data_IF_737635303688
#
_entry.id   IF_737635303688
#
_cell.length_a   1.000
_cell.length_b   1.000
_cell.length_c   1.000
_cell.angle_alpha   90.00
_cell.angle_beta   90.00
_cell.angle_gamma   90.00
#
_symmetry.space_group_name_H-M   'P 1'
#
loop_
_entity.id
_entity.type
_entity.pdbx_description
1 polymer ?
#
# COMPACT_ATOMS: atom_id res chain seq x y z
N UNK A 1 16.86 14.47 -4.65
CA UNK A 1 16.02 13.91 -5.54
C UNK A 1 14.66 14.03 -5.07
N UNK A 2 14.04 13.94 -4.11
CA UNK A 2 12.72 14.06 -4.20
C UNK A 2 11.83 15.75 -3.86
N UNK A 3 12.60 16.51 -3.75
CA UNK A 3 12.23 18.22 -4.24
C UNK A 3 11.25 18.21 -5.61
N UNK A 4 11.74 17.97 -6.53
CA UNK A 4 10.92 18.31 -7.75
C UNK A 4 10.14 17.45 -8.02
N UNK A 5 9.82 16.06 -7.35
CA UNK A 5 8.84 15.19 -7.41
C UNK A 5 8.02 15.73 -6.52
N UNK A 6 8.37 16.11 -5.59
CA UNK A 6 7.29 16.88 -4.61
C UNK A 6 6.43 18.10 -5.11
N UNK A 7 7.31 19.12 -5.44
CA UNK A 7 7.20 20.52 -6.37
C UNK A 7 5.83 19.98 -7.39
N UNK A 8 5.93 19.11 -7.96
CA UNK A 8 5.41 18.75 -9.48
C UNK A 8 4.27 18.08 -8.72
N UNK A 9 4.32 17.09 -7.83
CA UNK A 9 3.09 16.24 -6.81
C UNK A 9 2.05 16.99 -6.31
N UNK A 10 2.78 18.51 -6.01
CA UNK A 10 1.74 19.27 -5.29
C UNK A 10 1.08 20.40 -6.22
N UNK A 11 1.53 20.52 -7.75
CA UNK A 11 1.28 21.05 -8.55
C UNK A 11 0.05 20.42 -9.33
N UNK A 12 -0.30 19.03 -9.11
CA UNK A 12 -1.07 18.17 -9.88
C UNK A 12 -2.26 18.03 -8.73
N UNK A 13 -2.14 18.28 -7.27
CA UNK A 13 -3.34 18.14 -6.71
C UNK A 13 -4.05 19.19 -6.67
N UNK A 14 -5.42 19.18 -6.28
CA UNK A 14 -5.95 20.27 -6.14
C UNK A 14 -6.44 20.81 -5.02
N UNK A 15 -6.87 21.69 -4.86
CA UNK A 15 -7.50 22.43 -3.81
C UNK A 15 -7.66 21.68 -2.45
N UNK A 16 -8.75 20.58 -2.44
CA UNK A 16 -9.22 19.84 -1.55
C UNK A 16 -7.96 18.75 -1.18
N UNK A 17 -6.86 18.72 -2.29
CA UNK A 17 -6.35 16.99 -2.36
C UNK A 17 -5.01 16.82 -1.51
N UNK A 18 -5.18 15.71 -0.71
CA UNK A 18 -4.35 15.13 0.25
C UNK A 18 -2.99 14.27 -0.76
N UNK A 19 -1.37 14.37 0.37
CA UNK A 19 -0.86 13.31 -0.20
C UNK A 19 -0.11 12.77 0.84
N UNK A 20 0.23 11.36 0.99
CA UNK A 20 0.59 10.40 2.06
C UNK A 20 1.69 10.12 1.47
N UNK A 21 3.14 10.11 2.23
CA UNK A 21 4.19 9.85 2.03
C UNK A 21 4.57 8.61 3.19
N UNK A 22 5.01 7.75 2.86
CA UNK A 22 5.54 6.29 3.86
C UNK A 22 6.61 6.98 3.41
N UNK A 23 7.71 6.53 4.74
CA UNK A 23 9.08 6.65 5.20
C UNK A 23 9.60 6.02 6.37
N UNK A 24 10.64 5.78 6.09
CA UNK A 24 11.27 4.96 7.44
C UNK A 24 12.01 5.98 8.33
N UNK A 25 12.05 5.51 9.69
CA UNK A 25 12.93 6.56 10.69
C UNK A 25 14.46 7.35 9.72
N UNK A 26 14.58 7.20 8.84
CA UNK A 26 16.38 7.28 8.33
C UNK A 26 16.02 8.68 7.88
N UNK A 27 15.06 9.29 7.26
CA UNK A 27 14.89 10.35 6.37
C UNK A 27 13.77 11.08 6.61
N UNK A 28 12.73 10.26 7.51
CA UNK A 28 11.60 10.94 7.94
C UNK A 28 11.85 12.84 8.72
N UNK A 29 12.72 12.67 9.50
CA UNK A 29 12.89 14.35 9.68
C UNK A 29 13.26 15.48 8.73
N UNK A 30 14.11 14.87 7.81
CA UNK A 30 14.47 16.05 6.44
C UNK A 30 13.39 15.94 5.45
N UNK A 31 13.06 15.10 5.41
CA UNK A 31 11.52 15.04 4.29
C UNK A 31 10.20 15.73 5.11
N UNK A 32 10.32 15.74 6.34
CA UNK A 32 9.41 16.52 6.84
C UNK A 32 9.51 18.29 6.91
N UNK A 33 10.86 18.41 6.79
CA UNK A 33 11.26 19.94 6.60
C UNK A 33 10.87 20.31 4.97
N UNK A 34 11.12 19.15 4.15
CA UNK A 34 11.22 19.84 2.41
C UNK A 34 9.85 19.68 2.41
N UNK A 35 8.84 19.13 2.92
CA UNK A 35 7.52 19.00 2.47
C UNK A 35 6.87 20.61 3.38
N UNK A 36 7.43 21.15 4.82
CA UNK A 36 7.00 21.84 5.08
C UNK A 36 7.29 23.28 4.34
N UNK A 37 8.47 22.89 3.65
CA UNK A 37 8.67 24.20 2.22
C UNK A 37 7.91 23.93 0.85
N UNK A 38 7.70 22.98 0.66
CA UNK A 38 6.51 22.98 -0.38
C UNK A 38 5.08 23.35 -0.35
N UNK A 39 4.54 22.41 0.79
CA UNK A 39 3.06 22.34 0.93
C UNK A 39 3.00 24.16 1.84
N UNK A 40 3.86 24.21 2.72
CA UNK A 40 3.38 25.18 3.94
C UNK A 40 3.45 24.19 5.12
N UNK A 41 3.72 24.55 5.96
CA UNK A 41 3.92 23.98 7.34
C UNK A 41 2.46 23.83 7.88
N UNK A 42 1.49 25.04 7.58
CA UNK A 42 0.06 25.17 8.12
C UNK A 42 -0.66 24.12 7.10
N UNK A 43 -0.72 23.47 6.18
CA UNK A 43 -1.05 22.76 5.34
C UNK A 43 -0.34 21.09 5.79
N UNK A 44 0.49 21.09 7.23
CA UNK A 44 0.42 19.73 8.18
C UNK A 44 -0.82 19.14 8.35
N UNK A 45 -1.16 17.99 8.43
CA UNK A 45 -2.14 17.41 9.07
C UNK A 45 -1.68 16.41 9.76
N UNK A 46 -0.67 15.43 9.95
CA UNK A 46 -0.45 14.57 10.46
C UNK A 46 0.74 13.70 10.29
N UNK A 47 1.35 12.64 11.43
CA UNK A 47 2.02 12.15 10.90
C UNK A 47 1.55 10.63 11.22
N UNK A 48 1.50 9.57 10.46
CA UNK A 48 0.87 8.86 11.38
C UNK A 48 2.35 7.45 11.18
N UNK A 49 2.01 7.18 12.25
CA UNK A 49 2.95 5.94 12.82
C UNK A 49 2.15 4.57 12.76
N UNK A 50 2.88 3.84 11.88
CA UNK A 50 2.45 2.25 11.62
C UNK A 50 3.54 1.64 12.26
N UNK A 51 2.97 0.85 12.98
CA UNK A 51 3.52 -0.43 13.56
C UNK A 51 3.29 -1.95 12.66
N UNK A 52 4.79 -1.86 12.17
CA UNK A 52 4.78 -2.73 10.95
C UNK A 52 5.31 -4.33 11.05
N UNK A 53 5.49 -4.57 12.82
CA UNK A 53 5.76 -6.08 13.22
C UNK A 53 5.11 -5.87 15.00
N UNK A 54 4.41 -6.76 15.01
CA UNK A 54 4.03 -7.03 16.09
C UNK A 54 5.16 -8.51 17.01
N UNK A 55 5.87 -8.92 16.04
CA UNK A 55 7.08 -9.66 16.83
C UNK A 55 7.78 -9.72 17.77
N UNK A 56 8.42 -9.93 18.47
CA UNK A 56 9.39 -9.56 19.82
C UNK A 56 10.86 -10.36 19.20
N UNK A 57 10.93 -11.01 17.86
CA UNK A 57 12.05 -11.82 17.78
C UNK A 57 13.79 -11.09 17.41
N UNK A 58 13.68 -9.96 17.15
CA UNK A 58 14.81 -9.77 17.37
C UNK A 58 15.60 -9.04 18.20
N UNK A 59 16.65 -9.51 19.27
CA UNK A 59 17.31 -8.76 20.37
C UNK A 59 18.40 -8.11 19.63
N UNK A 60 18.01 -6.55 20.07
CA UNK A 60 18.64 -5.69 19.56
C UNK A 60 19.30 -4.82 21.17
N UNK A 61 20.74 -4.59 21.25
CA UNK A 61 21.27 -4.09 21.81
C UNK A 61 20.68 -2.48 22.15
N UNK A 62 19.54 -2.22 21.93
CA UNK A 62 19.10 -1.23 21.85
C UNK A 62 17.69 -1.19 21.82
N UNK A 63 16.67 0.19 21.25
CA UNK A 63 15.66 0.40 20.84
C UNK A 63 14.87 0.05 19.60
N UNK A 64 13.80 -1.43 19.57
CA UNK A 64 13.96 -1.75 18.22
C UNK A 64 13.30 -0.71 17.93
N UNK A 65 13.27 -0.16 16.81
CA UNK A 65 12.41 0.58 15.64
C UNK A 65 11.10 -0.76 14.87
N UNK A 66 9.95 -0.39 15.34
CA UNK A 66 9.17 -1.33 14.18
C UNK A 66 8.26 -0.45 13.92
N UNK A 67 8.72 0.72 13.59
CA UNK A 67 7.25 1.75 13.26
C UNK A 67 7.64 2.12 11.79
N UNK A 68 6.91 2.59 10.44
CA UNK A 68 7.19 3.04 9.63
C UNK A 68 6.30 4.57 9.76
N UNK A 69 6.89 5.64 9.04
CA UNK A 69 5.98 6.73 8.92
C UNK A 69 5.28 6.95 8.00
N UNK A 70 4.17 8.18 8.58
CA UNK A 70 3.61 8.46 7.06
C UNK A 70 3.12 10.05 7.03
N UNK A 71 3.60 10.75 6.65
CA UNK A 71 3.60 12.12 6.65
C UNK A 71 1.99 12.84 5.44
N UNK A 72 1.30 13.30 6.22
CA UNK A 72 0.18 13.40 5.84
C UNK A 72 0.35 15.24 5.77
N UNK A 73 -0.29 15.35 4.46
CA UNK A 73 -0.47 17.13 3.78
C UNK A 73 -1.68 17.27 3.31
N UNK A 74 -2.18 18.22 3.04
CA UNK A 74 -3.30 18.90 2.03
C UNK A 74 -2.36 19.90 1.52
N UNK A 75 -3.15 19.96 -0.23
CA UNK A 75 -2.94 21.12 -0.74
C UNK A 75 -3.08 22.74 -0.09
N UNK A 76 -4.44 22.66 0.23
CA UNK A 76 -5.00 23.81 0.76
C UNK A 76 -5.74 23.61 2.08
N UNK A 77 -5.85 23.62 3.60
CA UNK A 77 -5.78 23.33 4.62
C UNK A 77 -7.32 24.11 4.87
N UNK A 78 -7.64 24.89 3.81
CA UNK A 78 -8.64 25.95 4.15
C UNK A 78 -9.95 25.06 3.42
N UNK A 79 -9.53 24.31 2.21
CA UNK A 79 -10.23 24.08 1.00
C UNK A 79 -10.88 22.23 1.54
N UNK A 80 -9.60 22.31 1.75
CA UNK A 80 -9.90 20.51 2.20
C UNK A 80 -11.08 20.20 3.20
N UNK A 81 -12.11 19.22 3.06
CA UNK A 81 -13.41 18.62 3.92
C UNK A 81 -12.75 17.68 5.18
N UNK A 82 -12.95 18.06 5.97
CA UNK A 82 -12.44 17.08 7.41
C UNK A 82 -12.51 15.48 6.72
N UNK A 83 -11.33 14.91 7.36
CA UNK A 83 -11.18 13.31 7.00
C UNK A 83 -12.47 12.63 7.45
N UNK A 84 -12.72 11.26 6.70
CA UNK A 84 -13.48 10.43 7.24
C UNK A 84 -13.33 10.02 8.37
N UNK A 85 -14.20 9.39 9.13
CA UNK A 85 -14.22 8.38 10.28
C UNK A 85 -13.68 6.75 9.65
N UNK A 86 -13.06 5.67 9.78
CA UNK A 86 -12.82 5.00 9.23
C UNK A 86 -12.62 3.95 10.37
N UNK A 87 -13.46 2.90 10.00
CA UNK A 87 -13.76 1.94 11.16
C UNK A 87 -13.11 0.75 10.49
N UNK A 88 -11.45 0.69 10.34
CA UNK A 88 -11.03 -0.60 9.09
C UNK A 88 -10.91 -1.56 10.35
N UNK A 89 -11.15 -2.90 10.64
CA UNK A 89 -10.93 -3.68 10.91
C UNK A 89 -10.91 -4.67 10.14
N UNK A 90 -9.21 -4.79 9.79
CA UNK A 90 -8.75 -5.33 8.58
C UNK A 90 -8.84 -6.83 8.48
N UNK A 91 -8.63 -7.28 9.64
CA UNK A 91 -8.42 -8.81 10.11
C UNK A 91 -9.55 -9.46 9.86
N UNK A 92 -8.94 -10.67 8.48
CA UNK A 92 -9.93 -11.37 7.98
C UNK A 92 -10.52 -12.40 9.29
N UNK A 93 -11.85 -12.17 9.69
CA UNK A 93 -12.43 -13.71 10.71
C UNK A 93 -13.26 -14.24 9.86
N UNK A 94 -12.68 -15.58 9.70
CA UNK A 94 -13.44 -16.79 8.96
C UNK A 94 -13.81 -17.61 10.21
N UNK A 95 -14.83 -18.44 9.98
CA UNK A 95 -15.10 -19.91 10.69
C UNK A 95 -14.71 -20.74 9.59
N UNK A 96 -13.29 -21.36 9.40
CA UNK A 96 -13.04 -22.81 8.72
C UNK A 96 -13.26 -23.85 9.16
N UNK A 97 -13.42 -23.77 10.30
CA UNK A 97 -13.75 -25.42 11.28
C UNK A 97 -14.98 -25.38 11.77
N UNK A 98 -16.15 -24.22 11.45
CA UNK A 98 -17.00 -24.47 12.28
C UNK A 98 -17.36 -24.70 13.94
N UNK A 99 -16.51 -23.83 14.09
CA UNK A 99 -16.89 -23.23 15.64
C UNK A 99 -17.59 -22.68 16.19
N UNK A 100 -18.67 -23.25 17.46
CA UNK A 100 -19.87 -22.69 17.98
C UNK A 100 -19.30 -21.08 18.49
N UNK A 101 -18.14 -20.62 18.88
CA UNK A 101 -18.26 -19.65 19.24
C UNK A 101 -18.64 -18.55 18.49
N UNK A 102 -17.94 -18.36 16.98
CA UNK A 102 -17.90 -17.48 15.98
C UNK A 102 -17.07 -17.57 15.01
N UNK A 103 -16.80 -16.41 14.29
CA UNK A 103 -15.84 -16.37 13.11
C UNK A 103 -13.99 -15.96 14.05
N UNK A 104 -13.11 -16.19 13.92
CA UNK A 104 -11.77 -16.54 14.54
C UNK A 104 -10.59 -16.19 13.33
N UNK A 105 -9.15 -15.62 13.65
CA UNK A 105 -8.73 -15.31 12.47
C UNK A 105 -7.34 -16.37 13.64
N UNK A 106 -6.73 -16.46 12.71
CA UNK A 106 -5.03 -17.43 13.33
C UNK A 106 -4.25 -17.03 13.29
N UNK A 107 -3.56 -16.83 15.26
CA UNK A 107 -2.51 -16.81 15.91
C UNK A 107 -1.35 -17.55 15.94
N UNK A 108 -0.38 -17.58 16.35
CA UNK A 108 1.20 -17.87 16.25
C UNK A 108 0.90 -18.92 17.40
N UNK A 109 0.85 -20.07 17.97
CA UNK A 109 1.21 -20.84 19.07
C UNK A 109 2.82 -21.23 19.73
N UNK A 110 3.29 -20.75 19.12
CA UNK A 110 4.79 -21.06 19.43
C UNK A 110 5.66 -19.85 19.62
N UNK A 111 7.00 -19.97 19.75
CA UNK A 111 7.81 -19.10 20.09
C UNK A 111 8.83 -19.81 19.34
N UNK A 112 9.90 -18.75 19.55
CA UNK A 112 11.34 -19.84 19.13
C UNK A 112 11.84 -20.85 20.24
N UNK A 113 12.21 -22.03 19.78
CA UNK A 113 12.74 -23.18 20.28
C UNK A 113 13.34 -23.11 21.25
N UNK A 114 13.22 -23.39 22.59
CA UNK A 114 13.94 -23.56 23.77
C UNK A 114 13.63 -24.41 24.43
N UNK A 115 15.03 -25.59 24.92
CA UNK A 115 14.69 -26.94 24.99
C UNK A 115 14.21 -26.25 27.27
N UNK A 116 15.21 -24.87 27.42
CA UNK A 116 15.39 -24.98 28.99
C UNK A 116 13.29 -24.43 29.08
N UNK A 117 12.84 -23.61 28.25
CA UNK A 117 11.67 -22.95 28.63
C UNK A 117 10.72 -23.66 28.88
N UNK A 118 9.70 -23.68 30.36
CA UNK A 118 8.93 -24.51 30.95
C UNK A 118 8.07 -24.51 30.15
N UNK A 119 7.38 -23.62 28.85
CA UNK A 119 6.45 -23.74 27.68
C UNK A 119 6.95 -25.23 26.84
N UNK A 120 8.18 -25.65 27.00
CA UNK A 120 8.29 -26.36 26.06
C UNK A 120 7.70 -28.08 26.29
N UNK A 121 7.05 -28.43 25.19
CA UNK A 121 6.31 -29.92 25.79
C UNK A 121 5.50 -30.03 24.30
N UNK A 122 5.78 -31.36 24.37
CA UNK A 122 4.74 -32.22 23.19
C UNK A 122 3.50 -32.05 23.51
N UNK A 123 2.81 -31.72 21.83
CA UNK A 123 1.52 -32.23 21.81
C UNK A 123 0.91 -32.95 20.56
N UNK A 124 0.39 -34.17 20.43
CA UNK A 124 -0.47 -34.54 19.90
C UNK A 124 -1.05 -34.15 18.59
N UNK A 125 -0.83 -34.32 17.47
CA UNK A 125 -1.16 -34.03 16.55
C UNK A 125 -2.44 -34.73 15.81
N UNK A 126 -3.46 -34.74 14.97
CA UNK A 126 -4.72 -35.22 14.48
C UNK A 126 -4.43 -36.65 13.85
N UNK A 127 -3.36 -36.67 12.90
CA UNK A 127 -2.32 -37.40 12.10
C UNK A 127 -1.84 -38.33 13.26
N UNK A 128 -1.88 -38.41 14.51
CA UNK A 128 -1.16 -39.60 15.76
C UNK A 128 0.25 -38.85 16.09
N UNK A 129 1.20 -37.76 15.05
CA UNK A 129 2.90 -37.67 15.41
C UNK A 129 2.52 -36.73 16.66
N UNK A 130 3.51 -36.46 17.48
CA UNK A 130 4.03 -35.64 18.32
C UNK A 130 5.07 -34.54 18.13
N UNK A 131 4.55 -33.51 18.41
CA UNK A 131 5.16 -32.43 17.73
C UNK A 131 5.56 -31.68 19.26
N UNK A 132 7.23 -31.38 19.54
CA UNK A 132 7.90 -30.77 20.39
C UNK A 132 8.03 -29.36 19.91
N UNK A 133 7.11 -28.32 20.90
CA UNK A 133 7.61 -26.94 20.71
C UNK A 133 7.98 -25.93 22.17
N UNK A 134 8.35 -24.60 22.10
CA UNK A 134 8.22 -23.93 22.95
C UNK A 134 6.49 -23.19 22.41
N UNK A 135 5.50 -23.46 23.35
CA UNK A 135 4.59 -22.75 23.08
C UNK A 135 4.32 -21.69 23.82
N UNK A 136 3.25 -20.72 23.32
CA UNK A 136 3.13 -19.50 24.07
C UNK A 136 1.99 -19.54 25.50
N UNK A 137 1.06 -20.80 25.51
CA UNK A 137 0.59 -21.62 26.88
C UNK A 137 1.62 -22.50 27.57
N UNK A 138 0.64 -22.81 28.84
CA UNK A 138 1.55 -23.57 30.13
C UNK A 138 0.77 -25.09 29.61
N UNK A 139 1.68 -25.97 29.99
CA UNK A 139 1.04 -27.46 29.70
C UNK A 139 -0.30 -27.60 30.25
N UNK A 140 -0.50 -26.77 31.35
CA UNK A 140 -1.82 -26.43 32.31
C UNK A 140 -3.02 -26.16 31.41
N UNK A 141 -2.77 -24.86 30.89
CA UNK A 141 -3.64 -24.20 30.34
C UNK A 141 -4.35 -25.03 28.68
N UNK A 142 -3.11 -26.15 27.84
CA UNK A 142 -3.60 -26.74 27.41
C UNK A 142 -4.25 -27.83 27.71
N UNK A 143 -3.71 -28.61 29.16
CA UNK A 143 -4.66 -29.69 29.68
C UNK A 143 -6.45 -29.19 29.54
N UNK A 144 -5.98 -28.28 30.40
CA UNK A 144 -7.20 -27.83 31.13
C UNK A 144 -8.87 -27.67 29.83
N UNK A 145 -7.74 -27.51 28.25
CA UNK A 145 -8.25 -27.07 26.97
C UNK A 145 -9.16 -25.52 27.35
N UNK A 146 -8.19 -24.33 27.57
CA UNK A 146 -8.35 -23.20 28.43
C UNK A 146 -8.10 -22.41 26.59
N UNK A 147 -7.12 -22.68 26.10
CA UNK A 147 -6.76 -22.36 24.90
C UNK A 147 -7.24 -22.81 23.85
N UNK A 148 -8.13 -22.25 23.01
CA UNK A 148 -9.18 -22.44 21.66
C UNK A 148 -7.50 -22.81 20.55
N UNK A 149 -7.69 -24.23 20.00
CA UNK A 149 -6.70 -24.29 18.98
C UNK A 149 -7.52 -24.59 17.67
N UNK A 150 -6.81 -24.30 16.69
CA UNK A 150 -6.81 -25.10 15.78
C UNK A 150 -5.89 -25.91 14.61
N UNK A 151 -6.01 -27.21 14.64
CA UNK A 151 -5.52 -28.29 14.08
C UNK A 151 -5.05 -28.39 12.78
N UNK A 152 -4.85 -28.13 11.56
CA UNK A 152 -4.61 -29.02 10.34
C UNK A 152 -3.69 -29.43 9.59
N UNK A 153 -4.22 -31.12 10.13
CA UNK A 153 -2.87 -31.98 9.39
C UNK A 153 -2.20 -32.17 10.74
N UNK A 154 -0.76 -32.11 9.74
CA UNK A 154 0.57 -32.64 10.54
C UNK A 154 1.37 -30.97 10.88
N UNK A 155 0.27 -30.29 10.10
CA UNK A 155 1.05 -28.69 11.01
C UNK A 155 1.02 -28.32 12.27
N UNK A 156 1.90 -27.42 12.74
CA UNK A 156 2.00 -26.40 14.01
C UNK A 156 0.48 -25.61 14.31
N UNK A 157 -0.06 -26.67 15.36
CA UNK A 157 -0.96 -25.84 15.76
C UNK A 157 -1.71 -24.37 15.81
N UNK A 158 -2.56 -24.25 15.71
CA UNK A 158 -2.55 -22.58 15.68
C UNK A 158 -3.78 -21.84 17.11
N UNK A 159 -3.44 -20.34 17.16
CA UNK A 159 -4.34 -20.58 18.16
C UNK A 159 -5.07 -19.66 18.10
N UNK A 160 -6.77 -19.59 17.94
CA UNK A 160 -7.90 -18.86 17.62
C UNK A 160 -7.33 -17.90 18.25
N UNK A 161 -8.27 -16.64 17.54
CA UNK A 161 -8.04 -15.37 18.00
C UNK A 161 -9.92 -14.78 17.76
N UNK A 162 -10.86 -15.58 18.52
CA UNK A 162 -12.64 -15.15 17.84
C UNK A 162 -12.76 -13.22 18.33
N UNK A 163 -13.43 -13.13 17.07
CA UNK A 163 -14.09 -11.97 16.63
C UNK A 163 -14.63 -11.25 17.91
N UNK A 164 -15.42 -11.23 18.40
CA UNK A 164 -16.39 -11.05 19.85
C UNK A 164 -14.98 -10.69 20.70
N UNK A 165 -14.06 -11.54 21.14
CA UNK A 165 -13.08 -11.54 22.30
C UNK A 165 -12.35 -9.98 21.62
N UNK A 166 -11.96 -10.03 20.27
CA UNK A 166 -11.40 -9.22 20.00
C UNK A 166 -11.99 -7.78 19.63
N UNK A 167 -13.01 -7.83 19.70
CA UNK A 167 -13.74 -6.56 19.31
C UNK A 167 -13.95 -5.80 20.57
N UNK A 168 -14.26 -6.67 21.59
CA UNK A 168 -14.65 -6.41 23.09
C UNK A 168 -13.10 -5.85 23.56
N UNK A 169 -12.06 -6.18 23.52
CA UNK A 169 -11.17 -6.04 24.10
C UNK A 169 -10.53 -4.93 23.22
N UNK A 170 -10.62 -4.34 22.67
CA UNK A 170 -10.29 -3.09 21.73
C UNK A 170 -8.83 -3.00 21.55
N UNK A 171 -8.46 -3.71 20.51
CA UNK A 171 -7.24 -4.04 20.38
C UNK A 171 -6.57 -2.67 20.17
N UNK A 172 -4.95 -2.84 20.63
CA UNK A 172 -3.83 -1.54 20.53
C UNK A 172 -4.25 -1.31 18.71
N UNK A 173 -4.25 0.03 18.29
CA UNK A 173 -4.44 0.43 17.17
C UNK A 173 -3.01 0.02 16.41
N UNK A 174 -2.62 -0.16 15.23
CA UNK A 174 -0.83 -0.25 14.74
C UNK A 174 -0.88 1.21 14.13
N UNK A 175 -1.83 1.84 13.59
CA UNK A 175 -1.73 3.15 13.19
C UNK A 175 -2.10 3.88 14.06
N UNK A 176 -1.21 4.63 13.97
CA UNK A 176 -1.53 5.84 15.26
C UNK A 176 -1.49 7.39 14.57
N UNK A 177 -2.37 7.89 14.91
CA UNK A 177 -2.41 9.42 14.46
C UNK A 177 -1.79 10.39 15.25
N UNK A 178 -0.61 11.15 15.50
CA UNK A 178 -0.10 12.01 15.75
C UNK A 178 -0.71 13.37 15.72
N UNK A 179 -1.88 13.79 16.51
CA UNK A 179 -2.58 15.14 16.28
C UNK A 179 -2.05 15.90 16.76
N UNK A 180 -1.75 17.08 15.80
CA UNK A 180 -0.95 18.39 16.43
C UNK A 180 -2.93 18.93 17.26
N UNK A 181 -3.05 19.00 18.70
CA UNK A 181 -3.89 19.53 18.94
C UNK A 181 -4.48 20.57 19.41
N UNK A 182 -3.34 21.78 18.56
CA UNK A 182 -3.48 23.56 18.48
C UNK A 182 -4.09 23.61 17.39
N UNK A 183 -3.73 22.96 16.45
CA UNK A 183 -4.90 22.93 14.98
C UNK A 183 -5.89 24.06 15.47
N UNK A 184 -6.33 24.92 15.22
CA UNK A 184 -7.67 25.68 15.31
C UNK A 184 -9.03 25.30 14.69
N UNK A 185 -8.19 24.28 13.77
CA UNK A 185 -9.70 23.90 12.21
C UNK A 185 -10.44 22.98 13.34
N UNK A 186 -10.19 21.89 13.83
CA UNK A 186 -10.21 20.77 14.48
C UNK A 186 -11.28 20.90 15.54
N UNK A 187 -12.93 21.11 15.34
CA UNK A 187 -13.73 21.04 16.32
C UNK A 187 -13.42 20.09 17.49
N UNK A 188 -13.73 19.83 18.83
CA UNK A 188 -14.11 19.39 19.90
C UNK A 188 -14.71 17.87 19.23
N UNK A 189 -16.44 18.14 18.45
CA UNK A 189 -16.83 17.06 18.13
C UNK A 189 -15.60 15.95 16.97
N UNK A 190 -14.54 16.85 16.23
CA UNK A 190 -13.98 15.93 15.02
C UNK A 190 -12.61 15.16 16.05
N UNK A 191 -12.34 16.01 17.28
CA UNK A 191 -11.45 15.59 17.71
C UNK A 191 -11.48 14.07 18.67
N UNK A 192 -13.04 14.01 19.13
CA UNK A 192 -13.31 13.18 19.86
C UNK A 192 -13.52 11.85 18.86
N UNK A 193 -13.99 12.06 17.31
CA UNK A 193 -14.30 10.79 16.27
C UNK A 193 -13.06 10.59 16.01
N UNK A 194 -11.75 11.40 15.67
CA UNK A 194 -10.76 10.35 15.59
C UNK A 194 -9.82 9.87 15.96
N UNK A 195 -10.15 10.53 17.18
CA UNK A 195 -9.16 9.60 18.57
C UNK A 195 -9.59 8.39 18.78
N UNK A 196 -10.85 7.66 18.09
CA UNK A 196 -11.46 6.78 19.09
C UNK A 196 -11.36 5.61 17.55
N UNK A 197 -10.75 6.12 16.44
CA UNK A 197 -10.32 5.47 15.44
C UNK A 197 -9.51 4.12 15.28
N UNK A 198 -9.97 3.07 15.68
CA UNK A 198 -8.96 1.57 15.63
C UNK A 198 -8.34 1.42 13.88
N UNK A 199 -7.51 1.74 13.62
CA UNK A 199 -7.05 1.16 12.67
C UNK A 199 -6.22 0.09 12.57
N UNK A 200 -6.44 -1.17 12.43
CA UNK A 200 -5.95 -2.38 12.50
C UNK A 200 -5.25 -2.30 10.56
N UNK A 201 -3.57 -2.20 10.84
CA UNK A 201 -3.26 -2.11 9.12
C UNK A 201 -2.47 -3.93 9.35
N UNK A 202 -2.42 -4.30 8.12
CA UNK A 202 -1.88 -5.80 8.25
C UNK A 202 -0.19 -5.52 8.17
N UNK A 203 0.54 -6.31 8.74
CA UNK A 203 1.90 -6.80 8.23
C UNK A 203 2.44 -6.46 6.65
N UNK A 204 4.01 -6.46 6.89
CA UNK A 204 4.74 -6.64 5.70
C UNK A 204 4.56 -8.04 5.25
N UNK A 205 4.66 -8.84 6.34
CA UNK A 205 4.81 -10.34 6.17
C UNK A 205 2.76 -11.18 5.40
N UNK A 206 2.45 -10.14 6.02
CA UNK A 206 1.23 -10.86 5.55
C UNK A 206 0.36 -10.06 3.52
N UNK A 207 0.67 -8.78 3.72
CA UNK A 207 1.23 -7.88 2.24
C UNK A 207 2.26 -8.71 1.42
N UNK A 208 3.19 -9.17 1.36
CA UNK A 208 3.79 -10.13 0.93
C UNK A 208 3.24 -11.50 0.66
N UNK A 209 2.73 -12.11 1.34
CA UNK A 209 1.53 -13.51 1.41
C UNK A 209 0.74 -13.13 0.33
N UNK A 210 -0.05 -11.96 0.67
CA UNK A 210 -1.03 -11.84 -0.63
C UNK A 210 -0.67 -11.48 -1.87
N UNK A 211 0.70 -10.75 -1.52
CA UNK A 211 1.38 -10.77 -3.30
C UNK A 211 1.35 -11.98 -4.06
N UNK A 212 2.20 -12.96 -2.79
CA UNK A 212 2.83 -14.62 -3.77
C UNK A 212 1.45 -15.20 -3.82
N UNK A 213 0.19 -15.01 -3.38
CA UNK A 213 -1.05 -15.65 -3.92
C UNK A 213 -1.50 -15.18 -5.05
N UNK A 214 -1.19 -14.14 -5.74
CA UNK A 214 -1.67 -13.04 -6.91
C UNK A 214 -0.30 -13.29 -8.10
N UNK A 215 0.97 -13.59 -7.62
CA UNK A 215 2.35 -13.56 -8.07
C UNK A 215 3.26 -14.83 -7.68
N UNK A 216 3.10 -16.19 -7.86
CA UNK A 216 3.97 -17.19 -6.85
C UNK A 216 5.45 -16.95 -7.07
N UNK A 217 5.59 -16.41 -8.31
CA UNK A 217 7.05 -16.48 -8.68
C UNK A 217 7.81 -15.24 -8.09
N UNK A 218 7.05 -14.19 -7.66
CA UNK A 218 7.38 -12.53 -7.77
C UNK A 218 8.46 -12.82 -6.89
N UNK A 219 9.81 -11.63 -7.35
CA UNK A 219 10.95 -11.27 -6.07
C UNK A 219 10.49 -9.89 -5.51
N UNK A 220 9.83 -9.38 -5.76
CA UNK A 220 9.28 -8.15 -5.01
C UNK A 220 9.05 -8.30 -3.53
N UNK A 221 10.20 -7.89 -2.35
CA UNK A 221 10.13 -8.34 -1.26
C UNK A 221 9.27 -7.72 -0.74
N UNK A 222 8.99 -5.87 -0.48
CA UNK A 222 8.40 -4.59 0.64
C UNK A 222 7.17 -4.66 -0.12
N UNK A 223 6.24 -4.92 -0.35
CA UNK A 223 5.01 -4.93 -0.74
C UNK A 223 4.52 -4.08 0.47
N UNK A 224 3.75 -2.66 -0.04
CA UNK A 224 2.91 -1.91 1.36
C UNK A 224 1.76 -2.78 1.36
N UNK A 225 0.85 -3.06 2.41
CA UNK A 225 -0.20 -3.67 2.84
C UNK A 225 -1.07 -3.30 1.89
N UNK A 226 -2.58 -3.57 1.20
CA UNK A 226 -3.51 -2.86 0.67
C UNK A 226 -4.36 -2.37 1.60
N UNK A 227 -4.32 -3.06 2.66
CA UNK A 227 -5.57 -2.66 4.17
C UNK A 227 -4.42 -1.08 3.95
N UNK A 228 -3.48 -0.77 4.14
CA UNK A 228 -2.96 0.63 4.58
C UNK A 228 -3.70 1.56 3.52
N UNK A 229 -3.45 1.34 2.29
CA UNK A 229 -3.64 2.31 1.00
C UNK A 229 -4.69 2.62 0.83
N UNK A 230 -6.23 1.11 1.46
CA UNK A 230 -7.62 1.35 1.07
C UNK A 230 -7.67 2.56 2.70
N UNK A 231 -7.00 2.33 3.36
CA UNK A 231 -7.37 3.42 4.59
C UNK A 231 -7.01 4.60 4.45
N UNK A 232 -6.03 4.93 3.59
CA UNK A 232 -5.51 6.43 3.06
C UNK A 232 -6.12 7.10 1.99
N UNK A 233 -6.81 6.31 1.35
CA UNK A 233 -7.57 6.54 0.33
C UNK A 233 -8.84 6.87 1.24
N UNK A 234 -9.53 6.56 1.97
CA UNK A 234 -10.82 6.50 2.28
C UNK A 234 -10.70 7.59 3.27
N UNK A 235 -9.80 8.19 4.10
CA UNK A 235 -10.24 8.92 4.60
C UNK A 235 -10.42 10.28 3.83
N UNK A 236 -10.05 10.33 2.75
CA UNK A 236 -10.50 11.60 2.08
C UNK A 236 -11.83 11.18 1.42
N UNK A 237 -13.25 11.59 1.66
CA UNK A 237 -14.53 11.11 1.42
C UNK A 237 -14.90 10.80 -0.28
N UNK A 238 -14.36 11.15 -1.17
CA UNK A 238 -14.46 11.64 -2.53
C UNK A 238 -14.46 9.95 -2.90
N UNK A 239 -15.40 9.00 -3.29
CA UNK A 239 -15.68 8.18 -3.81
C UNK A 239 -15.05 8.34 -5.70
N UNK A 240 -15.30 9.64 -6.04
CA UNK A 240 -14.33 9.74 -7.24
C UNK A 240 -13.27 10.39 -7.67
N UNK A 241 -12.47 10.38 -6.48
CA UNK A 241 -11.38 10.66 -6.32
C UNK A 241 -10.10 10.11 -7.74
N UNK A 242 -9.10 10.76 -8.25
CA UNK A 242 -8.24 10.46 -9.07
C UNK A 242 -6.55 10.27 -7.85
N UNK A 243 -6.51 8.87 -8.01
CA UNK A 243 -5.04 8.78 -7.10
C UNK A 243 -4.30 8.75 -7.73
N UNK A 244 -2.99 9.27 -7.46
CA UNK A 244 -1.37 8.80 -7.93
C UNK A 244 -0.59 8.56 -7.47
N UNK A 245 0.39 7.58 -8.09
CA UNK A 245 1.17 6.90 -6.84
C UNK A 245 2.61 6.95 -8.16
N UNK A 246 3.34 7.57 -7.70
CA UNK A 246 4.50 8.47 -8.29
C UNK A 246 5.63 7.46 -8.37
N UNK A 247 5.50 5.95 -7.31
CA UNK A 247 6.95 5.38 -7.07
C UNK A 247 5.66 3.74 -6.65
N UNK A 248 5.27 3.60 -7.68
CA UNK A 248 4.13 2.64 -7.34
C UNK A 248 4.54 0.91 -7.03
N UNK A 249 6.09 0.62 -7.07
CA UNK A 249 6.55 -0.27 -6.81
C UNK A 249 5.88 -1.76 -6.95
N UNK A 250 5.06 -2.34 -6.34
CA UNK A 250 3.90 -3.74 -6.61
C UNK A 250 2.88 -3.31 -7.39
N UNK A 251 2.36 -2.14 -7.28
CA UNK A 251 1.04 -2.01 -7.61
C UNK A 251 0.03 -2.00 -6.62
N UNK A 252 0.12 -2.08 -5.52
CA UNK A 252 -0.46 -2.02 -4.17
C UNK A 252 -2.09 -0.95 -4.30
N UNK A 253 -1.43 -0.03 -4.89
CA UNK A 253 -1.90 1.16 -4.55
C UNK A 253 -3.42 1.39 -5.92
N UNK A 254 -2.95 0.49 -7.36
CA UNK A 254 -3.59 -0.04 -8.07
C UNK A 254 -4.98 -0.90 -7.59
N UNK A 255 -4.48 -2.00 -6.41
CA UNK A 255 -5.14 -2.86 -5.88
C UNK A 255 -6.30 -2.45 -5.28
N UNK A 256 -5.82 -1.59 -4.45
CA UNK A 256 -6.68 -1.19 -3.11
C UNK A 256 -7.54 -0.30 -3.56
N UNK A 257 -7.82 0.47 -5.01
CA UNK A 257 -8.35 1.53 -5.35
C UNK A 257 -9.42 0.50 -5.97
N UNK A 258 -8.92 -0.56 -6.99
CA UNK A 258 -10.19 -1.01 -7.43
C UNK A 258 -11.11 -1.82 -6.65
N UNK A 259 -10.59 -2.50 -5.34
CA UNK A 259 -11.07 -3.11 -4.16
C UNK A 259 -12.28 -1.98 -3.36
N UNK A 260 -11.37 -0.84 -3.09
CA UNK A 260 -12.58 0.34 -2.85
C UNK A 260 -13.57 0.16 -3.52
N UNK A 261 -13.76 0.45 -4.99
CA UNK A 261 -14.82 0.97 -6.17
C UNK A 261 -15.61 -0.39 -5.98
N UNK A 262 -14.97 -1.60 -5.67
CA UNK A 262 -16.06 -2.63 -5.39
C UNK A 262 -16.88 -2.51 -4.54
N UNK A 263 -15.98 -2.49 -3.15
CA UNK A 263 -16.91 -2.41 -1.97
C UNK A 263 -17.92 -1.75 -1.79
N UNK A 264 -17.19 -0.29 -2.05
CA UNK A 264 -18.50 0.95 -2.01
C UNK A 264 -18.85 1.45 -3.06
N UNK A 265 -18.84 0.76 -4.04
CA UNK A 265 -19.66 1.21 -5.38
C UNK A 265 -18.98 2.62 -5.81
N UNK A 266 -17.63 2.94 -5.55
CA UNK A 266 -17.43 4.33 -6.25
C UNK A 266 -16.74 3.97 -7.08
N UNK A 267 -15.96 5.46 -8.10
CA UNK A 267 -15.97 5.14 -9.58
C UNK A 267 -14.30 5.96 -8.82
N UNK A 268 -13.41 5.81 -7.99
CA UNK A 268 -12.24 5.88 -7.98
C UNK A 268 -11.38 5.55 -9.28
N UNK A 269 -10.27 6.63 -9.85
CA UNK A 269 -9.37 6.31 -10.98
C UNK A 269 -8.05 6.03 -10.54
N UNK A 270 -6.89 5.12 -10.97
CA UNK A 270 -5.76 5.30 -10.56
C UNK A 270 -4.53 5.97 -11.58
N UNK A 271 -3.22 6.16 -11.35
CA UNK A 271 -2.70 6.34 -12.21
C UNK A 271 -0.87 6.09 -11.50
N UNK A 272 -0.58 5.09 -12.25
CA UNK A 272 1.15 4.58 -11.48
C UNK A 272 1.95 4.75 -12.42
N UNK A 273 3.40 5.48 -11.07
CA UNK A 273 4.25 5.59 -12.18
C UNK A 273 5.74 4.60 -11.86
N UNK A 274 6.43 3.89 -12.07
CA UNK A 274 7.78 3.46 -11.65
C UNK A 274 8.88 3.70 -13.09
N UNK A 275 10.00 3.64 -12.59
CA UNK A 275 11.07 4.05 -13.30
C UNK A 275 11.32 2.59 -13.98
N UNK A 276 10.97 1.17 -13.53
CA UNK A 276 10.97 -0.22 -14.20
C UNK A 276 12.35 -0.49 -14.08
N UNK A 277 13.11 -0.33 -13.04
CA UNK A 277 14.33 -0.53 -13.02
C UNK A 277 14.15 -2.02 -12.55
N UNK A 278 15.40 -3.00 -13.23
CA UNK A 278 14.51 -4.58 -12.84
C UNK A 278 14.06 -5.26 -13.55
N UNK A 279 12.99 -4.13 -14.46
CA UNK A 279 11.63 -4.51 -15.09
C UNK A 279 10.71 -4.78 -13.84
N UNK A 280 10.48 -3.91 -13.07
CA UNK A 280 9.43 -4.10 -11.97
C UNK A 280 8.38 -3.37 -12.62
N UNK A 281 8.31 -2.50 -13.72
CA UNK A 281 7.20 -2.01 -14.26
C UNK A 281 6.26 -3.04 -14.96
N UNK A 282 6.79 -3.93 -15.32
CA UNK A 282 6.29 -5.11 -16.63
C UNK A 282 6.24 -6.30 -15.53
N UNK A 283 7.08 -6.98 -14.80
CA UNK A 283 7.18 -8.12 -14.04
C UNK A 283 6.82 -8.39 -12.79
N UNK A 284 6.18 -6.88 -12.40
CA UNK A 284 5.61 -6.68 -11.10
C UNK A 284 4.51 -6.16 -10.79
N UNK A 285 4.23 -4.69 -11.28
CA UNK A 285 3.21 -3.89 -11.39
C UNK A 285 2.72 -4.12 -12.74
N UNK A 286 2.84 -4.27 -13.32
CA UNK A 286 1.94 -4.42 -14.63
C UNK A 286 1.17 -6.33 -14.51
N UNK A 287 2.10 -6.85 -14.35
CA UNK A 287 1.57 -8.15 -14.07
C UNK A 287 0.69 -8.47 -13.24
N UNK A 288 1.12 -7.92 -11.55
CA UNK A 288 -0.21 -7.67 -10.69
C UNK A 288 -1.33 -7.99 -10.71
N UNK A 289 -1.49 -5.66 -11.84
CA UNK A 289 -2.62 -5.57 -11.89
C UNK A 289 -3.37 -6.14 -12.96
N UNK A 290 -2.47 -7.09 -14.19
CA UNK A 290 -3.21 -7.87 -14.99
C UNK A 290 -3.92 -8.66 -14.64
N UNK A 291 -3.33 -9.47 -13.64
CA UNK A 291 -3.99 -10.74 -13.28
C UNK A 291 -5.34 -10.83 -12.20
N UNK A 292 -4.96 -9.70 -11.46
CA UNK A 292 -6.49 -9.17 -10.71
C UNK A 292 -8.01 -8.82 -11.26
N UNK A 293 -7.03 -8.30 -12.50
CA UNK A 293 -8.48 -7.50 -13.89
C UNK A 293 -8.69 -8.58 -14.35
N UNK A 294 -8.23 -9.53 -14.61
CA UNK A 294 -8.41 -10.56 -15.94
C UNK A 294 -8.65 -11.73 -15.18
N UNK A 295 -8.45 -12.32 -13.89
CA UNK A 295 -8.59 -13.52 -13.24
C UNK A 295 -7.37 -15.13 -13.59
N UNK A 296 -6.57 -13.93 -14.85
CA UNK A 296 -5.48 -15.11 -15.47
C UNK A 296 -4.26 -14.11 -15.49
N UNK A 297 -2.73 -15.33 -15.66
CA UNK A 297 -1.85 -14.29 -15.84
C UNK A 297 -1.43 -13.74 -17.15
N UNK A 298 -0.63 -13.41 -17.27
CA UNK A 298 -0.30 -12.50 -18.96
C UNK A 298 0.22 -13.37 -19.86
N UNK A 299 0.77 -14.78 -19.22
CA UNK A 299 1.30 -15.80 -20.26
C UNK A 299 0.15 -16.82 -19.95
N UNK A 300 -0.92 -17.15 -19.50
CA UNK A 300 -2.22 -17.25 -19.55
C UNK A 300 -2.08 -18.65 -18.05
N UNK A 301 -1.19 -18.39 -17.22
CA UNK A 301 -1.79 -18.86 -15.97
C UNK A 301 -2.52 -19.08 -14.77
N UNK A 302 -3.06 -20.24 -14.37
CA UNK A 302 -3.41 -19.97 -13.24
C UNK A 302 -2.91 -19.48 -11.66
N UNK A 303 -3.47 -19.04 -10.38
CA UNK A 303 -3.09 -18.77 -9.62
C UNK A 303 -3.95 -18.78 -8.14
N UNK A 304 -3.28 -18.78 -7.33
CA UNK A 304 -4.17 -18.78 -6.07
C UNK A 304 -4.86 -17.96 -5.83
N UNK A 305 -4.66 -16.99 -5.87
CA UNK A 305 -5.91 -15.86 -5.63
C UNK A 305 -7.47 -15.76 -6.52
N UNK A 306 -7.14 -16.25 -7.58
CA UNK A 306 -8.27 -16.23 -8.64
C UNK A 306 -8.91 -17.30 -8.41
N UNK A 307 -8.64 -18.52 -7.69
CA UNK A 307 -9.19 -19.36 -6.74
C UNK A 307 -10.37 -19.32 -5.87
N UNK A 308 -10.30 -17.85 -5.46
CA UNK A 308 -11.23 -17.40 -4.07
C UNK A 308 -11.66 -16.08 -4.74
N UNK A 309 -11.64 -15.63 -5.52
CA UNK A 309 -11.83 -13.63 -5.92
C UNK A 309 -12.09 -14.28 -7.28
N UNK A 310 -13.20 -12.92 -7.45
CA UNK A 310 -13.79 -12.53 -8.98
C UNK A 310 -12.86 -11.52 -9.99
N UNK A 311 -12.51 -11.64 -11.26
CA UNK A 311 -11.34 -11.15 -11.59
C UNK A 311 -12.48 -9.13 -11.19
N UNK A 312 -11.54 -8.33 -11.10
CA UNK A 312 -12.26 -6.97 -11.10
C UNK A 312 -12.65 -6.13 -12.43
N UNK A 313 -12.47 -7.05 -13.40
CA UNK A 313 -12.58 -6.30 -14.80
C UNK A 313 -12.56 -4.61 -15.47
N UNK A 314 -11.44 -4.40 -14.66
CA UNK A 314 -11.37 -3.10 -15.07
C UNK A 314 -10.23 -2.57 -16.11
N UNK A 315 -10.50 -1.52 -16.77
CA UNK A 315 -9.56 -0.89 -17.46
C UNK A 315 -8.01 -0.60 -17.10
N UNK A 316 -7.33 -1.55 -17.95
CA UNK A 316 -5.71 -1.19 -17.98
C UNK A 316 -5.05 -1.03 -19.30
N UNK A 317 -4.97 0.41 -18.93
CA UNK A 317 -3.73 0.88 -19.90
C UNK A 317 -2.53 1.15 -19.83
N UNK A 318 -1.32 0.83 -20.52
CA UNK A 318 0.01 0.82 -19.93
C UNK A 318 0.58 1.51 -21.33
N UNK A 319 1.31 3.03 -20.61
CA UNK A 319 2.40 3.94 -21.59
C UNK A 319 3.81 3.42 -21.07
N UNK A 320 4.69 3.44 -22.23
CA UNK A 320 6.13 3.70 -21.71
C UNK A 320 6.21 4.90 -22.48
N UNK A 321 7.62 5.30 -21.49
CA UNK A 321 8.15 6.57 -21.68
C UNK A 321 8.82 6.92 -23.17
N UNK A 322 9.11 7.15 -23.57
CA UNK A 322 9.81 7.43 -25.39
C UNK A 322 10.56 9.04 -25.13
N UNK A 323 11.99 8.75 -25.16
CA UNK A 323 13.04 10.06 -25.30
C UNK A 323 13.23 10.32 -26.53
N UNK A 324 13.24 11.48 -26.89
CA UNK A 324 13.25 11.48 -28.26
C UNK A 324 14.86 12.95 -27.90
N UNK A 325 15.68 13.29 -28.74
CA UNK A 325 16.72 13.56 -28.80
C UNK A 325 15.89 15.36 -29.30
N UNK A 326 16.08 16.30 -28.79
CA UNK A 326 16.05 17.75 -28.97
C UNK A 326 17.14 18.60 -29.78
N UNK A 327 18.25 18.07 -29.61
CA UNK A 327 19.16 18.95 -30.13
C UNK A 327 18.77 19.77 -31.34
N UNK A 328 19.80 20.86 -31.91
CA UNK A 328 19.27 22.11 -32.54
C UNK A 328 19.50 21.23 -34.26
N UNK A 329 20.54 20.31 -34.16
CA UNK A 329 21.14 19.66 -35.61
C UNK A 329 20.09 18.14 -35.94
N UNK A 330 19.30 18.12 -35.13
CA UNK A 330 18.32 17.09 -34.92
C UNK A 330 17.79 16.78 -36.92
N UNK A 331 17.68 15.64 -37.43
CA UNK A 331 17.05 15.39 -38.78
C UNK A 331 15.63 15.56 -39.04
N UNK A 332 15.28 16.35 -40.61
CA UNK A 332 13.94 16.25 -40.44
C UNK A 332 13.41 15.21 -40.49
N UNK A 333 13.76 13.66 -39.96
CA UNK A 333 12.90 12.75 -40.00
C UNK A 333 12.69 12.66 -38.41
N UNK A 334 13.73 12.84 -37.33
CA UNK A 334 13.44 13.20 -35.79
C UNK A 334 12.43 13.64 -35.87
N UNK A 335 11.99 15.39 -36.20
CA UNK A 335 11.05 16.29 -35.85
C UNK A 335 9.68 15.62 -36.37
N UNK A 336 10.07 14.75 -37.24
CA UNK A 336 8.21 14.29 -37.85
C UNK A 336 8.34 13.30 -36.90
N UNK A 337 9.12 12.06 -36.56
CA UNK A 337 8.71 11.29 -35.45
C UNK A 337 8.00 11.92 -33.86
N UNK A 338 8.74 13.16 -33.58
CA UNK A 338 8.52 13.88 -32.52
C UNK A 338 6.52 13.96 -32.79
N UNK A 339 6.72 14.67 -33.51
CA UNK A 339 5.29 15.34 -33.81
C UNK A 339 4.24 14.14 -34.50
N UNK A 340 4.14 13.38 -34.94
CA UNK A 340 3.24 11.83 -34.61
C UNK A 340 3.36 11.12 -33.68
N UNK A 341 4.14 11.04 -32.93
CA UNK A 341 4.05 10.52 -31.18
C UNK A 341 3.03 11.86 -30.82
N UNK A 342 3.69 12.44 -30.57
CA UNK A 342 2.95 14.11 -29.48
C UNK A 342 1.40 13.83 -30.22
N UNK A 343 1.19 13.85 -31.30
CA UNK A 343 -0.79 13.87 -32.12
C UNK A 343 -1.05 12.68 -31.79
N UNK A 344 -0.59 11.46 -32.18
CA UNK A 344 -1.02 9.88 -31.44
C UNK A 344 -1.31 10.44 -30.20
N UNK A 345 -0.59 10.72 -29.03
CA UNK A 345 -0.73 10.82 -27.43
C UNK A 345 -1.86 11.56 -27.36
N UNK A 346 -2.23 12.83 -28.26
CA UNK A 346 -3.11 14.00 -27.71
C UNK A 346 -4.68 13.72 -28.34
N UNK A 347 -4.48 12.73 -29.83
CA UNK A 347 -5.54 11.94 -30.00
C UNK A 347 -5.95 10.78 -29.26
N UNK A 348 -5.16 10.31 -28.54
CA UNK A 348 -5.77 9.26 -27.60
C UNK A 348 -6.21 9.73 -25.86
N UNK A 349 -5.97 10.54 -25.72
CA UNK A 349 -6.10 11.83 -24.90
C UNK A 349 -7.52 12.55 -25.10
N UNK A 350 -8.19 12.72 -26.02
CA UNK A 350 -9.14 13.28 -26.78
C UNK A 350 -8.85 14.44 -27.05
N UNK A 351 -7.69 15.03 -26.70
CA UNK A 351 -7.26 16.58 -27.11
C UNK A 351 -7.26 17.03 -28.68
N UNK A 352 -8.85 17.41 -28.88
CA UNK A 352 -8.09 17.88 -30.36
C UNK A 352 -7.79 19.40 -30.67
N UNK A 353 -6.51 19.07 -31.17
CA UNK A 353 -5.44 20.07 -31.50
C UNK A 353 -6.06 19.51 -33.07
N UNK A 354 -6.97 20.59 -33.68
CA UNK A 354 -7.30 21.56 -35.09
C UNK A 354 -5.84 22.58 -34.82
N UNK A 355 -5.21 22.87 -35.56
CA UNK A 355 -4.05 23.81 -36.17
C UNK A 355 -3.29 24.09 -35.50
N UNK A 356 -1.99 23.47 -34.74
CA UNK A 356 -0.88 23.69 -34.67
C UNK A 356 -0.04 23.50 -35.54
N UNK A 357 0.66 24.73 -35.66
CA UNK A 357 1.98 24.58 -36.49
C UNK A 357 3.21 23.96 -36.43
N UNK A 358 3.98 23.35 -36.89
CA UNK A 358 4.97 22.30 -36.96
C UNK A 358 5.97 22.61 -36.04
N UNK A 359 5.94 24.33 -36.53
CA UNK A 359 7.14 25.20 -36.39
C UNK A 359 6.86 25.30 -34.38
N UNK A 360 5.58 25.84 -33.90
CA UNK A 360 5.09 26.27 -32.70
C UNK A 360 5.11 25.14 -32.25
N UNK A 361 4.86 23.80 -32.09
CA UNK A 361 4.45 22.48 -31.55
C UNK A 361 6.28 22.47 -30.96
N UNK A 362 7.34 22.18 -32.30
CA UNK A 362 8.61 22.10 -31.92
C UNK A 362 9.18 23.20 -31.15
N UNK A 363 8.94 24.52 -31.21
CA UNK A 363 8.99 25.49 -30.20
C UNK A 363 8.62 25.03 -28.82
N UNK A 364 7.87 24.93 -28.67
CA UNK A 364 7.11 24.23 -27.26
C UNK A 364 7.97 23.28 -26.52
N UNK A 365 8.14 21.99 -27.65
CA UNK A 365 8.60 20.97 -26.86
C UNK A 365 10.52 20.98 -26.93
N UNK A 366 10.86 22.04 -27.49
CA UNK A 366 12.07 22.56 -27.80
C UNK A 366 12.52 23.42 -26.32
N UNK A 367 11.55 23.69 -26.00
CA UNK A 367 11.48 24.82 -24.93
C UNK A 367 11.30 24.28 -23.42
N UNK A 368 10.98 22.83 -23.16
CA UNK A 368 11.03 22.32 -22.25
C UNK A 368 12.39 21.37 -21.31
N UNK A 369 12.31 21.84 -20.41
CA UNK A 369 14.09 21.26 -19.72
C UNK A 369 14.40 20.07 -20.62
N UNK A 370 15.45 19.61 -21.75
CA UNK A 370 16.13 18.21 -21.48
C UNK A 370 16.44 17.94 -20.61
N UNK A 371 15.64 16.42 -20.79
CA UNK A 371 16.35 15.57 -19.76
C UNK A 371 18.00 15.16 -20.02
N UNK A 372 19.15 15.31 -18.88
CA UNK A 372 20.40 15.53 -19.02
C UNK A 372 20.69 13.89 -19.32
N UNK A 373 21.05 12.92 -20.19
CA UNK A 373 21.76 11.66 -20.07
C UNK A 373 22.49 11.45 -19.21
N UNK A 374 22.18 11.18 -18.24
CA UNK A 374 23.44 10.69 -17.36
C UNK A 374 24.21 9.23 -17.72
N UNK A 375 25.22 9.34 -18.33
CA UNK A 375 25.95 8.61 -18.53
C UNK A 375 26.29 7.05 -17.79
N UNK A 376 25.67 7.19 -16.59
CA UNK A 376 25.98 6.27 -15.39
C UNK A 376 25.06 5.95 -15.04
N UNK A 377 24.12 5.84 -15.60
CA UNK A 377 22.68 4.91 -15.91
C UNK A 377 22.66 3.91 -16.88
N UNK A 378 23.17 2.95 -16.71
CA UNK A 378 23.12 1.97 -17.58
C UNK A 378 21.89 1.69 -17.14
N UNK A 379 20.48 1.87 -18.10
CA UNK A 379 19.29 1.43 -17.97
C UNK A 379 18.46 0.89 -18.79
#
# INVERSE_FOLDING_TARGET
>A
MMNERLIMARKLLKEDGVIFVSIDDSEQAYLKVLMDEIFGEENFVTNFLWQTNSSSMKSTNFVKSNFEYILCYVKNIFKTKGFSKQNTTTMEFNNIDSDPKDNWFSSNATYKFNENNPKTFSIKLPNGNNIVRTWRFTKDEYLSKKIPLYFNGDNVPRIKIYESEWITKKPYTNLLMNFNLQNKWITDEYKENMLNDIAIIDSFSIAKNKLNSIMPDNEFSTPKPESLIKYLINLHTNKNARVLDFFAGSGTTGHAVLELNREDGGNRSYTLVTNNENNIAKKVTYERLYRINNGIGSEGESFPWAEKNEPYNSSLNVFNLVKFNTAIDNTEDTNKKIKLKFLESASYFGIKKNDISEKDLLTDLLSLEPLEENNNATN
#
